data_IF_802472906735
#
_entry.id   IF_802472906735
#
_cell.length_a   1.000
_cell.length_b   1.000
_cell.length_c   1.000
_cell.angle_alpha   90.00
_cell.angle_beta   90.00
_cell.angle_gamma   90.00
#
_symmetry.space_group_name_H-M   'P 1'
#
loop_
_entity.id
_entity.type
_entity.pdbx_description
1 polymer ?
#
# COMPACT_ATOMS: atom_id res chain seq x y z
N UNK A 1 -10.18 -33.62 -6.44
CA UNK A 1 -11.47 -32.29 -5.34
C UNK A 1 -9.90 -31.88 -5.17
N UNK A 2 -10.05 -30.15 -5.04
CA UNK A 2 -8.75 -29.28 -4.36
C UNK A 2 -8.46 -29.77 -3.26
N UNK A 3 -9.98 -29.78 -2.20
CA UNK A 3 -9.39 -29.90 -1.27
C UNK A 3 -9.29 -31.59 -0.80
N UNK A 4 -8.83 -33.00 -1.77
CA UNK A 4 -8.09 -33.76 -1.52
C UNK A 4 -6.94 -33.54 -1.84
N UNK A 5 -6.60 -32.73 -2.80
CA UNK A 5 -5.02 -32.42 -3.53
C UNK A 5 -4.26 -31.64 -2.33
N UNK A 6 -5.15 -30.62 -1.80
CA UNK A 6 -4.38 -29.20 -1.13
C UNK A 6 -4.70 -29.54 0.12
N UNK A 7 -4.96 -30.38 0.68
CA UNK A 7 -6.03 -30.64 1.79
C UNK A 7 -6.51 -29.27 2.66
N UNK A 8 -5.02 -28.39 3.88
CA UNK A 8 -5.19 -27.35 4.94
C UNK A 8 -5.09 -25.76 4.07
N UNK A 9 -4.78 -26.29 2.94
CA UNK A 9 -4.18 -25.20 1.81
C UNK A 9 -4.95 -25.04 0.40
N UNK A 10 -6.08 -25.75 0.49
CA UNK A 10 -7.00 -25.47 -0.31
C UNK A 10 -7.76 -23.72 -0.49
N UNK A 11 -7.94 -23.76 -1.34
CA UNK A 11 -8.89 -22.04 -1.48
C UNK A 11 -10.41 -22.01 -1.01
N UNK A 12 -10.68 -20.85 -0.44
CA UNK A 12 -11.89 -21.23 0.04
C UNK A 12 -12.90 -21.45 -1.26
N UNK A 13 -14.20 -21.89 -0.97
CA UNK A 13 -14.91 -22.38 -1.95
C UNK A 13 -15.19 -21.00 -2.80
N UNK A 14 -15.57 -19.67 -1.85
CA UNK A 14 -15.70 -18.46 -2.93
C UNK A 14 -14.73 -17.85 -3.06
N UNK A 15 -13.34 -18.30 -3.12
CA UNK A 15 -12.03 -17.85 -3.69
C UNK A 15 -12.12 -18.62 -5.23
N UNK A 16 -12.46 -19.70 -4.94
CA UNK A 16 -12.67 -21.02 -6.36
C UNK A 16 -13.63 -20.12 -6.92
N UNK A 17 -14.92 -20.25 -6.48
CA UNK A 17 -16.08 -19.59 -7.57
C UNK A 17 -15.68 -17.94 -8.28
N UNK A 18 -15.01 -17.07 -7.69
CA UNK A 18 -14.55 -15.83 -7.88
C UNK A 18 -13.52 -16.09 -9.50
N UNK A 19 -12.38 -17.23 -8.81
CA UNK A 19 -11.87 -16.96 -10.25
C UNK A 19 -12.02 -17.68 -11.28
N UNK A 20 -13.24 -19.26 -10.90
CA UNK A 20 -14.02 -20.04 -12.45
C UNK A 20 -14.91 -19.27 -13.25
N UNK A 21 -15.51 -17.73 -12.59
CA UNK A 21 -15.97 -16.57 -13.03
C UNK A 21 -14.92 -16.06 -14.10
N UNK A 22 -14.22 -15.26 -13.36
CA UNK A 22 -13.08 -14.72 -13.90
C UNK A 22 -12.30 -15.23 -15.41
N UNK A 23 -12.22 -16.78 -14.96
CA UNK A 23 -11.71 -17.36 -16.07
C UNK A 23 -12.43 -17.88 -17.17
N UNK A 24 -14.13 -17.90 -17.04
CA UNK A 24 -14.86 -17.78 -18.39
C UNK A 24 -15.29 -16.12 -19.04
N UNK A 25 -14.62 -15.49 -18.23
CA UNK A 25 -14.70 -14.14 -18.86
C UNK A 25 -13.68 -13.66 -19.62
N UNK A 26 -12.86 -14.78 -19.46
CA UNK A 26 -11.46 -14.75 -20.47
C UNK A 26 -10.44 -13.96 -19.72
N UNK A 27 -10.03 -14.16 -18.15
CA UNK A 27 -8.87 -13.57 -17.97
C UNK A 27 -7.76 -14.75 -17.69
N UNK A 28 -6.61 -14.50 -18.30
CA UNK A 28 -5.49 -15.36 -18.05
C UNK A 28 -4.33 -15.17 -17.00
N UNK A 29 -4.71 -13.72 -17.12
CA UNK A 29 -3.18 -13.22 -15.74
C UNK A 29 -3.96 -14.02 -14.46
N UNK A 30 -2.87 -14.52 -13.77
CA UNK A 30 -3.03 -15.16 -12.34
C UNK A 30 -2.42 -14.65 -11.16
N UNK A 31 -1.80 -13.30 -11.83
CA UNK A 31 -1.40 -12.53 -11.00
C UNK A 31 -2.05 -11.55 -10.18
N UNK A 32 -2.04 -11.57 -8.69
CA UNK A 32 -2.71 -10.51 -8.83
C UNK A 32 -2.60 -8.94 -8.91
N UNK A 33 -3.52 -8.48 -9.38
CA UNK A 33 -3.94 -7.04 -9.69
C UNK A 33 -2.90 -5.83 -8.59
N UNK A 34 -2.64 -4.61 -9.62
CA UNK A 34 -1.46 -3.72 -8.52
C UNK A 34 -2.24 -3.71 -7.22
N UNK A 35 -1.95 -4.11 -6.01
CA UNK A 35 -2.48 -3.11 -5.01
C UNK A 35 -2.44 -2.14 -4.66
N UNK A 36 -3.02 -1.04 -4.30
CA UNK A 36 -2.84 0.07 -3.89
C UNK A 36 -2.11 -0.18 -2.69
N UNK A 37 -1.01 0.63 -2.17
CA UNK A 37 0.16 0.08 -1.12
C UNK A 37 -1.10 1.81 -0.16
N UNK A 38 -0.18 1.65 0.58
CA UNK A 38 -0.95 2.77 1.64
C UNK A 38 -0.52 3.86 1.01
N UNK A 39 -1.34 5.12 0.88
CA UNK A 39 -1.06 6.47 0.30
C UNK A 39 -0.49 6.82 1.58
N UNK A 40 1.04 7.44 1.00
CA UNK A 40 1.81 8.21 1.68
C UNK A 40 1.18 9.65 1.37
N UNK A 41 0.40 10.10 1.91
CA UNK A 41 0.00 11.45 1.79
C UNK A 41 0.69 12.60 2.60
N UNK A 42 1.74 12.17 3.42
CA UNK A 42 2.93 13.10 3.89
C UNK A 42 4.16 12.94 3.38
N UNK A 43 4.61 12.11 2.41
CA UNK A 43 5.29 12.37 1.86
C UNK A 43 5.26 12.95 0.63
N UNK A 44 4.55 13.78 -0.04
CA UNK A 44 4.34 14.90 -1.15
C UNK A 44 5.55 15.34 -1.36
N UNK A 45 5.76 15.80 -2.75
CA UNK A 45 7.13 16.91 -3.32
C UNK A 45 7.20 18.45 -2.45
N UNK A 46 5.87 18.72 -2.07
CA UNK A 46 5.28 20.05 -1.47
C UNK A 46 5.48 19.85 0.16
N UNK A 47 5.68 19.05 0.49
CA UNK A 47 6.17 18.53 2.27
C UNK A 47 7.56 18.31 2.01
N UNK A 48 8.33 17.32 1.59
CA UNK A 48 9.40 17.66 1.38
C UNK A 48 10.15 18.54 1.41
N UNK A 49 9.21 19.79 0.47
CA UNK A 49 10.33 21.06 0.51
C UNK A 49 10.09 22.28 1.22
N UNK A 50 8.72 21.94 1.92
CA UNK A 50 8.73 22.39 3.37
C UNK A 50 9.89 22.40 4.38
N UNK A 51 9.91 20.71 4.54
CA UNK A 51 10.93 20.10 5.77
C UNK A 51 11.88 20.31 5.12
N UNK A 52 12.77 20.57 4.30
CA UNK A 52 14.08 20.92 3.33
C UNK A 52 14.05 22.85 3.91
N UNK A 53 12.95 23.62 3.67
CA UNK A 53 13.01 25.16 4.08
C UNK A 53 13.19 25.06 5.18
N UNK A 54 12.84 24.47 5.97
CA UNK A 54 12.95 24.54 7.60
C UNK A 54 14.17 23.98 8.12
N UNK A 55 15.07 23.03 7.83
CA UNK A 55 16.28 22.59 8.09
C UNK A 55 17.13 23.58 7.11
N UNK A 56 17.17 24.08 6.06
CA UNK A 56 17.85 25.45 5.47
C UNK A 56 17.79 26.57 6.37
N UNK A 57 16.53 26.88 6.78
CA UNK A 57 16.75 27.78 7.67
C UNK A 57 17.17 27.82 9.07
N UNK A 58 17.09 26.63 9.76
CA UNK A 58 17.69 26.28 10.90
C UNK A 58 17.93 25.05 11.15
N UNK A 59 19.37 24.94 10.75
CA UNK A 59 20.16 23.55 11.11
C UNK A 59 19.56 22.77 12.48
N UNK A 60 19.25 23.12 13.53
CA UNK A 60 19.15 22.58 14.80
C UNK A 60 17.65 22.36 14.90
N UNK A 61 16.87 22.48 14.38
CA UNK A 61 15.24 21.51 14.53
C UNK A 61 15.71 20.30 14.44
N UNK A 62 14.69 19.98 15.64
CA UNK A 62 14.12 18.78 16.07
C UNK A 62 13.29 18.20 15.51
N UNK A 63 12.83 16.86 15.62
CA UNK A 63 11.98 16.33 14.56
C UNK A 63 10.40 17.01 15.21
N UNK A 64 10.15 16.84 16.26
CA UNK A 64 9.17 17.64 17.02
C UNK A 64 8.64 18.84 16.65
N UNK A 65 9.58 20.01 16.77
CA UNK A 65 9.45 21.04 15.72
C UNK A 65 8.82 20.89 14.69
N UNK A 66 9.57 20.47 13.73
CA UNK A 66 9.22 20.11 12.27
C UNK A 66 7.74 19.78 12.32
N UNK A 67 7.46 18.74 12.94
CA UNK A 67 6.04 18.14 13.34
C UNK A 67 4.92 18.91 13.21
N UNK A 68 5.12 20.10 14.27
CA UNK A 68 4.49 20.78 14.96
C UNK A 68 3.97 21.84 13.57
N UNK A 69 5.45 22.26 13.24
CA UNK A 69 5.19 23.66 11.74
C UNK A 69 4.82 22.76 10.87
N UNK A 70 4.86 21.59 10.15
CA UNK A 70 4.55 20.52 9.08
C UNK A 70 2.73 20.22 9.19
N UNK A 71 2.68 19.54 10.90
CA UNK A 71 1.53 18.80 10.59
C UNK A 71 1.87 17.41 10.11
N UNK A 72 3.08 17.04 10.02
CA UNK A 72 3.37 15.87 9.81
C UNK A 72 3.45 15.09 10.71
N UNK A 73 2.81 13.83 10.61
CA UNK A 73 3.08 12.35 11.70
C UNK A 73 4.60 11.59 10.78
N UNK A 74 5.03 10.81 11.72
CA UNK A 74 5.96 9.87 11.36
C UNK A 74 5.23 8.88 11.48
#
# INVERSE_FOLDING_TARGET
DLCTALRDQAPSYNTVVRWSKLCREGREEVEDEPRPGRPVTETTSDNIENVRHLIDNDPYLTIDEIQVETGLSH
#
